data_IF_402735233657
#
_entry.id   IF_402735233657
#
_cell.length_a   1.000
_cell.length_b   1.000
_cell.length_c   1.000
_cell.angle_alpha   90.00
_cell.angle_beta   90.00
_cell.angle_gamma   90.00
#
_symmetry.space_group_name_H-M   'P 1'
#
loop_
_entity.id
_entity.type
_entity.pdbx_description
1 polymer ?
#
# COMPACT_ATOMS: atom_id res chain seq x y z
N UNK A 1 -2.85 -3.06 18.40
CA UNK A 1 -3.72 -2.72 17.18
C UNK A 1 -3.37 -4.50 16.79
N UNK A 2 -4.81 -5.09 16.40
CA UNK A 2 -4.47 -6.26 15.43
C UNK A 2 -3.86 -6.18 14.06
N UNK A 3 -2.60 -6.75 13.64
CA UNK A 3 -2.09 -6.99 12.80
C UNK A 3 -0.77 -6.41 12.09
N UNK A 4 -0.36 -6.05 13.64
CA UNK A 4 1.25 -5.42 13.40
C UNK A 4 2.13 -6.68 13.32
N UNK A 5 3.02 -5.96 12.19
CA UNK A 5 3.93 -7.06 12.15
C UNK A 5 5.27 -7.10 13.21
N UNK A 6 5.17 -8.49 13.54
CA UNK A 6 5.92 -9.34 15.04
C UNK A 6 7.22 -9.78 13.90
N UNK A 7 7.73 -10.02 13.03
CA UNK A 7 8.38 -10.97 11.91
C UNK A 7 9.60 -9.81 12.08
N UNK A 8 10.13 -8.85 12.42
CA UNK A 8 11.60 -8.44 12.45
C UNK A 8 11.33 -7.34 13.85
N UNK A 9 12.87 -7.54 14.35
CA UNK A 9 13.75 -7.11 15.46
C UNK A 9 12.63 -5.69 15.94
N UNK A 10 12.36 -4.96 15.17
CA UNK A 10 11.86 -3.59 15.32
C UNK A 10 10.60 -3.26 16.57
N UNK A 11 9.97 -4.49 15.25
CA UNK A 11 8.05 -4.52 16.25
C UNK A 11 8.63 -6.24 17.03
N UNK A 12 9.48 -7.04 17.34
CA UNK A 12 9.22 -7.54 18.49
C UNK A 12 9.39 -7.13 19.52
N UNK A 13 9.76 -6.07 19.83
CA UNK A 13 10.08 -5.30 21.37
C UNK A 13 8.76 -4.84 21.52
N UNK A 14 7.78 -4.72 20.75
CA UNK A 14 6.47 -3.97 20.94
C UNK A 14 5.13 -4.56 21.25
N UNK A 15 4.78 -5.14 22.47
CA UNK A 15 3.31 -5.48 23.15
C UNK A 15 2.01 -5.01 22.43
N UNK A 16 2.09 -3.65 22.93
CA UNK A 16 0.44 -3.23 22.42
C UNK A 16 1.42 -1.10 22.60
N UNK A 17 0.94 -0.93 21.09
CA UNK A 17 1.72 0.61 20.80
C UNK A 17 -0.06 1.18 19.82
N UNK A 18 0.17 2.76 20.31
CA UNK A 18 -0.42 3.35 19.27
C UNK A 18 0.07 3.75 17.92
N UNK A 19 -0.48 3.47 16.89
CA UNK A 19 0.35 3.58 15.63
C UNK A 19 -0.51 4.44 14.46
N UNK A 20 -0.46 5.32 14.35
CA UNK A 20 -1.29 6.89 13.44
C UNK A 20 -1.68 5.85 12.14
N UNK A 21 -2.87 5.69 11.46
CA UNK A 21 -3.27 5.34 10.36
C UNK A 21 -2.94 6.68 9.15
N UNK A 22 -2.61 6.01 8.33
CA UNK A 22 -1.81 7.03 7.16
C UNK A 22 -3.57 7.75 7.18
N UNK A 23 -3.20 9.08 6.68
CA UNK A 23 -4.54 9.99 6.96
C UNK A 23 -3.92 10.98 6.06
N UNK A 24 -2.86 10.73 4.93
CA UNK A 24 -3.10 11.32 3.46
C UNK A 24 -3.32 10.98 2.42
N UNK A 25 -4.36 12.21 2.20
CA UNK A 25 -5.38 12.56 1.55
C UNK A 25 -5.06 11.74 0.48
N UNK A 26 -5.51 11.18 -0.52
CA UNK A 26 -5.36 10.39 -1.98
C UNK A 26 -5.93 11.68 -2.84
N UNK A 27 -5.60 11.31 -3.89
CA UNK A 27 -5.83 12.32 -5.18
C UNK A 27 -7.67 12.08 -5.37
N UNK A 28 -8.94 12.64 -5.30
CA UNK A 28 -9.61 12.39 -5.94
C UNK A 28 -10.19 11.64 -7.15
N UNK A 29 -9.74 10.67 -7.93
CA UNK A 29 -9.53 9.96 -9.10
C UNK A 29 -11.34 10.18 -9.49
N UNK A 30 -11.87 11.12 -10.55
CA UNK A 30 -12.74 11.11 -10.99
C UNK A 30 -12.94 10.65 -12.41
N UNK A 31 -13.96 10.25 -13.18
CA UNK A 31 -14.10 9.69 -14.31
C UNK A 31 -15.00 10.30 -14.76
N UNK A 32 -15.06 10.67 -16.36
CA UNK A 32 -15.93 11.16 -17.00
C UNK A 32 -15.84 10.88 -18.24
N UNK A 33 -17.06 10.07 -18.97
CA UNK A 33 -17.17 9.64 -20.58
C UNK A 33 -16.17 10.33 -21.21
N UNK A 34 -15.80 11.97 -21.76
CA UNK A 34 -15.70 12.72 -22.64
C UNK A 34 -13.92 12.49 -22.40
N UNK A 35 -13.95 12.25 -20.79
CA UNK A 35 -12.28 12.78 -20.56
C UNK A 35 -11.90 11.14 -20.69
N UNK A 36 -12.45 10.01 -20.81
CA UNK A 36 -11.99 8.80 -20.95
C UNK A 36 -11.88 8.93 -22.78
N UNK A 37 -12.65 9.18 -23.31
CA UNK A 37 -12.68 8.72 -24.58
C UNK A 37 -11.84 9.70 -25.26
N UNK A 38 -11.48 11.04 -24.89
CA UNK A 38 -10.18 11.93 -25.35
C UNK A 38 -8.92 11.24 -24.91
N UNK A 39 -8.90 10.38 -24.19
CA UNK A 39 -7.67 9.94 -23.64
C UNK A 39 -8.02 8.72 -24.31
N UNK A 40 -8.10 8.02 -25.21
CA UNK A 40 -8.80 6.46 -26.03
C UNK A 40 -8.85 5.65 -24.32
N UNK A 41 -9.01 6.14 -23.15
CA UNK A 41 -9.95 4.94 -22.44
C UNK A 41 -10.71 3.99 -23.05
N UNK A 42 -10.71 2.96 -23.15
CA UNK A 42 -12.55 2.07 -23.51
C UNK A 42 -13.45 2.47 -22.23
N UNK A 43 -14.86 2.94 -22.96
CA UNK A 43 -15.53 3.55 -21.44
C UNK A 43 -16.91 2.02 -21.24
N UNK A 44 -16.92 1.01 -22.82
CA UNK A 44 -18.32 -0.31 -22.31
C UNK A 44 -17.19 -1.36 -22.72
N UNK A 45 -18.18 -2.31 -21.99
CA UNK A 45 -17.81 -3.67 -22.04
C UNK A 45 -17.26 -4.26 -20.54
N UNK A 46 -17.15 -5.62 -20.88
CA UNK A 46 -16.71 -6.18 -19.72
C UNK A 46 -15.15 -6.33 -19.45
N UNK A 47 -14.28 -6.16 -20.34
CA UNK A 47 -12.65 -6.58 -20.77
C UNK A 47 -12.86 -4.68 -20.64
N UNK A 48 -13.73 -3.53 -20.56
CA UNK A 48 -13.31 -1.83 -20.88
C UNK A 48 -11.75 -1.62 -19.99
N UNK A 49 -11.16 -0.65 -19.98
CA UNK A 49 -10.16 0.18 -19.73
C UNK A 49 -11.09 0.56 -17.92
N UNK A 50 -12.41 0.80 -18.55
CA UNK A 50 -13.08 1.45 -17.46
C UNK A 50 -13.55 0.58 -16.29
N UNK A 51 -13.76 -0.27 -16.63
CA UNK A 51 -14.83 -1.55 -15.99
C UNK A 51 -13.42 -2.24 -14.88
N UNK A 52 -11.93 -2.16 -15.35
CA UNK A 52 -10.64 -2.81 -14.76
C UNK A 52 -10.13 -1.34 -13.63
N UNK A 53 -10.67 -0.31 -14.32
CA UNK A 53 -10.22 1.06 -12.84
C UNK A 53 -10.95 0.66 -11.50
N UNK A 54 -12.20 0.32 -12.28
CA UNK A 54 -13.05 0.61 -11.29
C UNK A 54 -13.02 -0.38 -9.96
N UNK A 55 -12.38 -1.47 -11.03
CA UNK A 55 -12.02 -3.39 -10.32
C UNK A 55 -13.29 -4.48 -10.07
N UNK A 56 -14.58 -3.95 -10.88
CA UNK A 56 -15.72 -4.43 -11.42
C UNK A 56 -15.56 -5.53 -12.40
N UNK A 57 -15.71 -6.71 -12.10
CA UNK A 57 -15.66 -8.18 -12.87
C UNK A 57 -16.98 -8.02 -13.74
N UNK A 58 -17.64 -7.32 -13.33
CA UNK A 58 -18.45 -7.57 -14.61
C UNK A 58 -19.28 -5.94 -15.26
N UNK A 59 -18.39 -5.76 -15.62
CA UNK A 59 -17.85 -4.56 -17.01
C UNK A 59 -19.12 -3.64 -17.07
N UNK A 60 -18.37 -2.21 -15.64
CA UNK A 60 -19.15 -1.36 -16.15
C UNK A 60 -18.76 -0.86 -17.19
N UNK A 61 -20.32 -0.11 -17.67
CA UNK A 61 -20.27 1.00 -18.43
C UNK A 61 -20.41 2.31 -18.02
N UNK A 62 -19.70 3.83 -18.77
CA UNK A 62 -20.29 4.80 -18.89
C UNK A 62 -20.72 5.21 -20.28
N UNK A 63 -22.12 4.66 -20.50
CA UNK A 63 -22.35 4.81 -22.29
C UNK A 63 -23.08 6.00 -22.01
N UNK A 64 -23.60 7.12 -20.95
CA UNK A 64 -23.66 8.52 -21.45
C UNK A 64 -22.99 9.24 -21.17
N UNK A 65 -22.88 10.55 -21.68
CA UNK A 65 -22.18 11.78 -21.76
C UNK A 65 -22.59 12.75 -20.17
N UNK A 66 -23.55 12.03 -19.51
CA UNK A 66 -24.18 12.59 -18.64
C UNK A 66 -23.20 11.82 -17.14
N UNK A 67 -23.17 10.69 -17.22
CA UNK A 67 -22.02 9.85 -16.16
C UNK A 67 -21.05 10.17 -16.06
N UNK A 68 -20.50 10.37 -14.31
CA UNK A 68 -19.41 10.49 -14.18
C UNK A 68 -19.48 9.59 -12.51
N UNK A 69 -18.19 9.01 -12.41
CA UNK A 69 -17.91 8.34 -11.26
C UNK A 69 -16.36 8.80 -10.32
N UNK A 70 -16.57 8.90 -9.06
CA UNK A 70 -15.64 9.48 -7.94
C UNK A 70 -15.02 8.40 -7.75
N UNK A 71 -13.81 7.52 -7.45
CA UNK A 71 -13.45 6.74 -7.52
C UNK A 71 -14.03 5.38 -8.42
N UNK A 72 -14.83 4.57 -7.27
CA UNK A 72 -15.91 3.35 -8.03
C UNK A 72 -17.57 3.81 -7.64
N UNK A 73 -17.45 5.11 -7.11
CA UNK A 73 -18.79 5.06 -6.85
C UNK A 73 -19.71 6.47 -7.66
N UNK A 74 -20.75 5.96 -8.30
CA UNK A 74 -21.36 7.15 -9.30
C UNK A 74 -21.85 8.02 -8.68
N UNK A 75 -22.07 9.22 -9.60
CA UNK A 75 -22.77 9.98 -9.66
C UNK A 75 -23.98 10.28 -10.03
N UNK A 76 -25.04 10.26 -9.06
CA UNK A 76 -26.67 10.08 -9.05
C UNK A 76 -26.95 11.63 -9.80
N UNK A 77 -26.68 12.42 -9.13
CA UNK A 77 -27.15 14.14 -9.41
C UNK A 77 -25.76 14.62 -9.42
N UNK A 78 -25.84 15.61 -10.57
CA UNK A 78 -24.76 16.35 -10.49
C UNK A 78 -25.17 17.49 -10.58
N UNK A 79 -24.58 18.82 -10.29
CA UNK A 79 -24.36 20.21 -10.75
C UNK A 79 -25.60 21.00 -10.14
N UNK A 80 -26.20 20.78 -8.75
CA UNK A 80 -27.12 21.20 -7.53
C UNK A 80 -26.25 22.18 -7.58
N UNK A 81 -26.47 23.93 -8.14
CA UNK A 81 -26.28 25.24 -7.92
C UNK A 81 -26.22 25.25 -6.64
N UNK A 82 -25.75 25.62 -5.76
CA UNK A 82 -25.72 26.56 -4.66
C UNK A 82 -24.91 28.22 -4.83
N UNK A 83 -25.33 28.61 -3.27
CA UNK A 83 -25.07 30.17 -3.47
C UNK A 83 -23.37 30.66 -4.17
N UNK A 84 -22.79 29.33 -3.06
CA UNK A 84 -20.98 29.31 -2.97
C UNK A 84 -20.30 28.21 -3.96
N UNK A 85 -21.03 27.29 -4.38
CA UNK A 85 -20.43 26.13 -5.64
C UNK A 85 -22.15 25.16 -5.91
N UNK A 86 -21.27 23.80 -5.82
CA UNK A 86 -22.44 23.02 -6.44
C UNK A 86 -22.17 21.67 -5.70
N UNK A 87 -23.41 21.00 -5.50
CA UNK A 87 -23.34 19.86 -4.63
C UNK A 87 -23.43 18.13 -5.67
N UNK A 88 -22.84 17.82 -5.58
CA UNK A 88 -22.54 16.17 -6.27
C UNK A 88 -23.52 14.91 -5.48
N UNK A 89 -24.55 14.56 -5.96
CA UNK A 89 -24.99 13.54 -5.23
C UNK A 89 -24.46 11.99 -5.33
N UNK A 90 -23.76 11.33 -4.65
CA UNK A 90 -23.24 10.05 -5.03
C UNK A 90 -24.04 8.79 -4.59
N UNK A 91 -23.79 7.74 -4.92
CA UNK A 91 -24.76 6.58 -4.88
C UNK A 91 -24.42 5.79 -3.64
N UNK A 92 -23.16 6.19 -3.35
CA UNK A 92 -22.36 5.39 -1.72
C UNK A 92 -21.57 6.90 -0.95
N UNK A 93 -20.97 6.08 0.53
CA UNK A 93 -20.03 6.91 0.77
C UNK A 93 -18.20 7.19 0.28
N UNK A 94 -18.33 7.62 -0.44
CA UNK A 94 -16.47 7.99 -0.53
C UNK A 94 -15.17 7.73 -0.02
N UNK A 95 -15.24 6.17 0.10
CA UNK A 95 -14.25 5.75 0.69
C UNK A 95 -12.47 5.60 -0.02
N UNK A 96 -11.47 6.64 0.30
CA UNK A 96 -10.35 6.58 -0.11
C UNK A 96 -10.32 5.04 -0.52
N UNK A 97 -8.98 4.99 -1.51
CA UNK A 97 -8.28 3.67 -1.67
C UNK A 97 -7.10 3.85 -0.52
N UNK A 98 -7.17 2.60 0.25
CA UNK A 98 -5.63 2.54 1.07
C UNK A 98 -4.71 2.72 0.36
N UNK A 99 -3.62 2.63 1.21
CA UNK A 99 -2.06 2.93 0.79
C UNK A 99 -1.91 1.23 -0.28
N UNK A 100 -0.66 1.23 -0.70
CA UNK A 100 -0.60 -0.25 -1.21
C UNK A 100 0.02 -1.69 -0.12
N UNK A 101 -0.08 -1.05 1.09
CA UNK A 101 0.45 -2.28 2.02
C UNK A 101 -0.80 -2.18 3.01
N UNK A 102 -1.69 -1.46 3.06
CA UNK A 102 -2.92 -1.77 3.67
C UNK A 102 -3.69 -2.58 2.88
N UNK A 103 -3.74 -2.74 1.73
CA UNK A 103 -4.96 -3.00 0.21
C UNK A 103 -3.65 -4.46 0.53
N UNK A 104 -2.68 -4.92 0.08
CA UNK A 104 -2.18 -6.00 0.79
C UNK A 104 -2.58 -6.81 2.16
N UNK A 105 -2.72 -6.27 2.93
CA UNK A 105 -2.78 -6.70 4.31
C UNK A 105 -4.37 -6.83 4.52
N UNK A 106 -5.26 -5.88 3.82
CA UNK A 106 -6.63 -6.59 3.39
C UNK A 106 -7.06 -7.67 2.53
N UNK A 107 -6.51 -8.05 1.23
CA UNK A 107 -6.61 -8.96 0.31
C UNK A 107 -6.61 -10.43 1.26
N UNK A 108 -7.37 -11.42 0.77
CA UNK A 108 -7.70 -12.84 1.34
C UNK A 108 -6.33 -13.76 0.70
N UNK A 109 -5.76 -13.29 -0.57
CA UNK A 109 -4.91 -14.40 -1.32
C UNK A 109 -3.89 -13.47 -1.57
N UNK A 110 -3.04 -12.56 -0.64
CA UNK A 110 -1.88 -12.10 -0.21
C UNK A 110 -1.50 -11.95 0.93
N UNK A 111 -1.47 -12.76 1.77
CA UNK A 111 -0.93 -12.64 2.91
C UNK A 111 0.43 -12.95 3.31
N UNK A 112 0.69 -14.13 2.75
CA UNK A 112 2.72 -14.33 2.53
C UNK A 112 3.09 -12.97 1.71
N UNK A 113 2.55 -12.48 0.85
CA UNK A 113 3.53 -10.85 0.27
C UNK A 113 3.29 -9.88 1.28
N UNK A 114 2.34 -9.45 1.59
CA UNK A 114 1.80 -8.59 2.89
C UNK A 114 2.76 -8.85 4.23
N UNK A 115 3.10 -9.94 4.34
CA UNK A 115 3.92 -10.38 5.77
C UNK A 115 5.79 -10.28 5.22
N UNK A 116 5.93 -10.63 4.01
CA UNK A 116 6.96 -10.02 3.39
C UNK A 116 7.59 -8.72 3.16
N UNK A 117 6.49 -8.12 2.99
CA UNK A 117 6.53 -6.44 2.76
C UNK A 117 6.81 -6.12 4.01
N UNK A 118 5.94 -6.47 5.12
CA UNK A 118 5.91 -5.77 6.72
C UNK A 118 7.25 -6.19 7.07
N UNK A 119 8.16 -7.26 6.77
CA UNK A 119 9.53 -7.01 7.10
C UNK A 119 10.43 -5.89 7.26
N UNK A 120 10.15 -4.91 6.09
CA UNK A 120 10.85 -3.69 5.64
C UNK A 120 10.55 -2.84 6.54
N UNK A 121 9.71 -2.52 7.62
CA UNK A 121 9.06 -1.73 8.06
C UNK A 121 9.62 -2.02 9.80
N UNK A 122 9.27 -0.37 10.44
CA UNK A 122 9.45 0.05 11.68
C UNK A 122 8.54 0.53 12.47
N UNK A 123 7.92 0.91 13.74
CA UNK A 123 7.52 2.11 14.16
C UNK A 123 8.79 2.95 15.02
N UNK A 124 8.09 4.19 14.12
CA UNK A 124 9.14 5.31 14.32
C UNK A 124 7.70 6.68 14.96
N UNK A 125 8.72 6.86 16.32
CA UNK A 125 7.97 8.24 17.48
C UNK A 125 7.48 8.76 16.56
N UNK A 126 6.39 9.14 16.56
CA UNK A 126 5.62 10.70 16.26
C UNK A 126 5.58 11.94 16.98
N UNK A 127 6.34 12.31 17.60
CA UNK A 127 6.14 13.42 18.90
C UNK A 127 5.24 14.63 18.42
N UNK A 128 5.23 15.61 17.09
CA UNK A 128 3.83 15.75 17.08
C UNK A 128 3.13 15.23 17.23
N UNK A 129 1.89 14.36 16.60
CA UNK A 129 1.34 14.03 16.55
C UNK A 129 0.90 13.54 18.19
N UNK A 130 1.96 12.85 19.07
CA UNK A 130 1.78 12.35 20.16
C UNK A 130 1.21 14.00 21.01
N UNK A 131 2.05 14.85 20.54
CA UNK A 131 1.72 16.11 21.41
C UNK A 131 0.18 17.21 21.59
N UNK A 132 -0.21 16.53 19.95
CA UNK A 132 -1.17 16.94 19.70
C UNK A 132 -2.50 16.19 19.97
N UNK A 133 -2.28 14.87 19.92
CA UNK A 133 -3.59 14.31 21.01
C UNK A 133 -3.64 14.62 22.21
N UNK A 134 -2.39 14.69 23.48
CA UNK A 134 -2.39 14.98 24.61
C UNK A 134 -2.78 16.35 24.57
N UNK A 135 -2.96 17.14 23.64
CA UNK A 135 -3.05 18.65 24.02
C UNK A 135 -4.79 18.45 23.58
N UNK A 136 -5.21 17.33 23.01
CA UNK A 136 -6.69 17.50 22.65
C UNK A 136 -7.33 16.65 23.99
N UNK A 137 -6.89 15.51 24.32
CA UNK A 137 -7.15 14.90 25.29
C UNK A 137 -7.23 15.86 26.75
N UNK A 138 -6.04 16.94 27.31
CA UNK A 138 -6.19 17.68 28.22
C UNK A 138 -7.60 18.47 28.25
N UNK A 139 -7.91 18.88 26.94
CA UNK A 139 -9.15 19.92 26.48
C UNK A 139 -10.29 18.89 26.69
N UNK A 140 -10.45 17.88 26.66
CA UNK A 140 -11.38 17.05 26.61
C UNK A 140 -11.59 16.20 28.07
N UNK A 141 -10.99 16.09 28.82
CA UNK A 141 -10.60 15.22 29.89
C UNK A 141 -10.38 13.78 29.76
N UNK A 142 -9.81 13.56 28.24
CA UNK A 142 -9.24 12.32 28.18
C UNK A 142 -7.84 12.03 28.12
N UNK A 143 -7.83 10.42 28.78
CA UNK A 143 -6.36 9.97 29.29
C UNK A 143 -5.31 10.42 27.85
N UNK A 144 -4.17 10.66 28.37
CA UNK A 144 -3.01 11.37 27.55
C UNK A 144 -2.89 9.91 27.51
N UNK A 145 -1.89 9.70 26.38
CA UNK A 145 -0.83 8.66 26.04
C UNK A 145 0.76 9.15 26.14
N UNK A 146 1.65 7.92 26.14
CA UNK A 146 3.03 8.52 26.22
C UNK A 146 3.52 8.82 25.13
N UNK A 147 3.21 7.78 23.89
CA UNK A 147 3.39 7.93 22.47
C UNK A 147 2.62 7.19 22.03
N UNK A 148 2.59 7.63 20.40
CA UNK A 148 2.27 7.24 18.88
C UNK A 148 3.46 7.12 18.49
N UNK A 149 3.38 6.38 16.95
CA UNK A 149 4.04 5.98 16.21
C UNK A 149 3.62 5.83 14.94
N UNK A 150 4.63 6.06 13.99
CA UNK A 150 4.42 5.88 12.54
C UNK A 150 4.68 4.27 12.21
N UNK A 151 3.86 3.66 11.71
CA UNK A 151 4.84 2.71 10.62
C UNK A 151 5.29 2.89 9.33
N UNK A 152 6.63 3.42 9.19
CA UNK A 152 7.17 3.14 7.79
C UNK A 152 8.02 2.00 7.99
N UNK A 153 7.85 1.98 6.03
CA UNK A 153 8.80 1.05 5.34
C UNK A 153 9.87 1.64 5.19
N UNK A 154 11.12 1.03 5.27
CA UNK A 154 12.61 1.55 4.51
C UNK A 154 12.45 1.15 3.23
N UNK A 155 12.97 2.53 2.89
CA UNK A 155 12.76 2.80 1.37
C UNK A 155 13.81 4.06 0.80
N UNK A 156 14.22 3.35 -0.75
CA UNK A 156 15.11 4.06 -1.25
C UNK A 156 14.42 5.51 -1.43
N UNK A 157 13.60 5.23 -2.14
CA UNK A 157 12.55 6.34 -2.25
C UNK A 157 10.80 6.14 -1.43
N UNK A 158 10.83 7.18 -0.63
CA UNK A 158 9.22 7.79 -0.28
C UNK A 158 8.73 8.67 -0.50
N UNK A 159 7.62 9.20 -0.38
CA UNK A 159 6.54 9.84 -0.64
C UNK A 159 7.66 11.76 -0.60
N UNK A 160 7.65 12.43 -1.38
CA UNK A 160 7.82 13.63 -0.56
C UNK A 160 9.78 13.45 -0.87
N UNK A 161 9.95 12.50 -1.78
CA UNK A 161 11.32 12.74 -2.12
C UNK A 161 12.38 12.24 -1.40
N UNK A 162 11.75 11.93 0.44
CA UNK A 162 12.59 11.64 1.75
C UNK A 162 12.57 10.03 1.63
N UNK A 163 14.04 9.55 1.22
CA UNK A 163 14.00 7.89 1.64
C UNK A 163 13.80 7.63 3.00
N UNK A 164 13.45 6.42 3.72
CA UNK A 164 13.50 6.44 4.60
C UNK A 164 14.66 5.13 4.83
N UNK A 165 15.40 5.80 5.35
CA UNK A 165 16.71 4.75 5.15
C UNK A 165 17.63 4.80 6.68
N UNK A 166 17.13 5.01 7.64
CA UNK A 166 17.59 5.13 9.37
C UNK A 166 16.61 4.09 9.66
N UNK A 167 17.14 3.48 10.64
CA UNK A 167 16.17 2.54 11.61
C UNK A 167 15.68 3.54 12.49
N UNK A 168 14.52 3.47 13.10
CA UNK A 168 14.00 4.20 14.60
C UNK A 168 15.26 4.79 15.70
N UNK A 169 16.40 3.85 15.56
CA UNK A 169 17.23 4.10 16.30
C UNK A 169 18.54 5.33 15.42
N UNK A 170 18.45 5.63 14.32
CA UNK A 170 18.89 6.84 13.70
C UNK A 170 20.01 5.76 12.76
N UNK A 171 20.43 4.59 12.92
CA UNK A 171 21.38 3.90 12.64
C UNK A 171 21.21 4.00 10.95
N UNK A 172 22.25 3.50 10.16
CA UNK A 172 21.47 3.44 8.64
C UNK A 172 21.32 2.29 8.12
N UNK A 173 20.48 2.13 7.13
CA UNK A 173 19.76 0.47 6.55
C UNK A 173 20.50 0.86 5.73
N UNK A 174 21.39 -0.40 4.64
CA UNK A 174 21.92 -1.19 3.92
C UNK A 174 21.32 -1.10 2.72
N UNK A 175 21.24 -1.09 1.39
CA UNK A 175 20.41 -0.92 0.32
C UNK A 175 19.62 -2.02 0.08
N UNK A 176 20.59 -3.56 0.23
CA UNK A 176 20.27 -4.44 0.48
C UNK A 176 18.76 -4.53 1.57
N UNK A 177 18.49 -3.54 2.37
CA UNK A 177 17.62 -4.15 3.52
C UNK A 177 16.39 -3.05 3.08
N UNK A 178 16.14 -2.33 1.74
CA UNK A 178 15.26 -0.80 1.82
C UNK A 178 15.22 -1.47 0.46
N UNK A 179 13.13 -1.13 0.46
CA UNK A 179 12.42 -1.37 -0.77
C UNK A 179 12.91 0.23 -1.88
N UNK A 180 12.57 -0.57 -2.98
CA UNK A 180 12.64 0.78 -4.43
C UNK A 180 11.75 2.17 -3.65
N UNK A 181 10.54 1.56 -3.36
CA UNK A 181 9.75 2.79 -3.05
C UNK A 181 8.85 1.98 -1.55
N UNK A 182 8.03 3.28 -1.01
CA UNK A 182 7.78 2.91 -0.12
C UNK A 182 6.00 2.78 -0.14
N UNK A 183 5.99 1.85 0.01
CA UNK A 183 4.46 1.24 -0.07
C UNK A 183 3.70 1.18 1.00
N UNK A 184 3.98 2.00 2.35
CA UNK A 184 2.99 2.42 3.11
C UNK A 184 2.65 3.71 3.37
N UNK A 185 3.01 4.49 3.23
CA UNK A 185 2.25 6.74 3.34
C UNK A 185 2.00 6.32 1.45
N UNK A 186 0.76 6.74 1.93
CA UNK A 186 0.08 7.71 0.49
C UNK A 186 0.58 9.27 0.59
N UNK A 187 1.69 9.39 0.46
CA UNK A 187 1.17 11.21 -0.44
C UNK A 187 0.97 11.70 -1.81
N UNK A 188 0.24 11.55 -2.32
CA UNK A 188 -0.49 11.83 -3.66
C UNK A 188 -0.71 13.46 -3.67
N UNK A 189 -0.04 14.18 -2.67
CA UNK A 189 -0.05 16.01 -2.19
C UNK A 189 0.96 15.98 -1.59
N UNK A 190 1.94 16.20 -2.67
CA UNK A 190 2.38 17.98 -2.15
C UNK A 190 1.40 18.63 -3.09
N UNK A 191 1.85 19.83 -1.55
CA UNK A 191 0.91 20.88 -2.53
C UNK A 191 1.47 21.80 -3.36
N UNK A 192 2.96 21.74 -4.15
CA UNK A 192 3.28 22.37 -4.48
C UNK A 192 3.83 22.16 -5.75
N UNK A 193 3.93 20.69 -6.16
CA UNK A 193 4.10 20.07 -7.79
C UNK A 193 3.33 18.76 -8.13
N UNK A 194 2.53 19.27 -8.99
CA UNK A 194 2.34 17.68 -9.78
C UNK A 194 2.78 17.13 -10.41
N UNK A 195 4.08 17.65 -11.19
CA UNK A 195 5.60 17.00 -11.60
C UNK A 195 6.03 15.69 -10.97
N UNK A 196 6.14 15.96 -9.18
CA UNK A 196 6.73 14.73 -8.43
C UNK A 196 5.51 14.09 -8.60
N UNK A 197 4.53 13.91 -8.70
CA UNK A 197 3.43 12.98 -8.38
C UNK A 197 3.47 11.61 -9.16
N UNK A 198 3.44 11.94 -10.69
CA UNK A 198 3.72 11.39 -11.13
C UNK A 198 5.36 10.32 -11.12
N UNK A 199 6.40 10.97 -10.52
CA UNK A 199 7.13 10.38 -10.20
C UNK A 199 7.36 9.08 -8.82
N UNK A 200 6.15 9.85 -8.09
CA UNK A 200 6.17 8.89 -6.88
C UNK A 200 5.18 8.14 -7.04
N UNK A 201 4.35 8.01 -8.37
CA UNK A 201 3.67 6.62 -8.52
C UNK A 201 4.56 5.23 -9.04
N UNK A 202 3.92 4.43 -8.43
CA UNK A 202 4.50 3.01 -8.56
C UNK A 202 3.50 1.77 -8.85
N UNK A 203 3.86 0.93 -9.15
CA UNK A 203 3.00 -0.38 -9.46
C UNK A 203 3.73 -1.48 -8.61
N UNK A 204 3.24 -2.84 -8.40
CA UNK A 204 3.29 -3.67 -7.74
C UNK A 204 2.89 -4.97 -8.47
N UNK A 205 3.56 -5.76 -8.90
CA UNK A 205 3.03 -7.03 -9.71
C UNK A 205 3.12 -8.08 -8.49
N UNK A 206 2.07 -8.54 -7.64
CA UNK A 206 1.79 -9.11 -6.16
C UNK A 206 1.57 -10.51 -7.04
N UNK A 207 2.15 -11.58 -6.43
CA UNK A 207 2.15 -13.32 -6.64
C UNK A 207 0.95 -13.56 -5.28
N UNK A 208 0.10 -14.04 -5.80
CA UNK A 208 -0.61 -14.61 -4.67
C UNK A 208 -0.06 -15.61 -3.74
N UNK A 209 -0.50 -15.90 -2.63
CA UNK A 209 -0.28 -16.70 -1.53
C UNK A 209 0.12 -18.51 -2.08
N UNK A 210 -1.06 -18.87 -3.54
CA UNK A 210 -0.47 -19.99 -3.61
C UNK A 210 0.71 -19.59 -4.30
N UNK A 211 1.12 -18.85 -5.22
CA UNK A 211 2.09 -18.42 -6.18
C UNK A 211 3.43 -18.48 -5.34
N UNK A 212 3.33 -17.98 -3.76
CA UNK A 212 4.45 -17.66 -3.27
C UNK A 212 4.69 -19.20 -2.74
N UNK A 213 3.60 -19.94 -2.24
CA UNK A 213 3.86 -21.48 -1.62
C UNK A 213 4.69 -22.17 -2.54
N UNK A 214 3.95 -22.25 -3.78
CA UNK A 214 4.49 -23.21 -5.17
C UNK A 214 6.14 -22.55 -5.07
N UNK A 215 6.31 -21.24 -5.16
CA UNK A 215 8.39 -21.35 -5.30
C UNK A 215 8.72 -21.34 -4.09
N UNK A 216 8.47 -21.79 -3.25
CA UNK A 216 9.14 -21.51 -1.74
C UNK A 216 8.93 -23.12 -1.16
N UNK A 217 7.87 -23.59 -1.34
CA UNK A 217 7.84 -24.98 -1.19
C UNK A 217 8.63 -26.20 -1.85
N UNK A 218 8.53 -27.30 -0.73
CA UNK A 218 9.61 -28.78 -1.88
C UNK A 218 9.32 -28.32 -3.00
N UNK A 219 10.48 -28.88 -4.69
CA UNK A 219 10.16 -28.57 -5.75
C UNK A 219 9.91 -27.36 -6.26
N UNK A 220 9.51 -26.21 -5.37
CA UNK A 220 9.75 -24.60 -5.93
C UNK A 220 10.93 -24.76 -6.36
N UNK A 221 11.35 -23.43 -7.10
CA UNK A 221 12.85 -23.00 -7.37
C UNK A 221 13.41 -22.13 -6.54
N UNK A 222 12.64 -21.93 -5.34
CA UNK A 222 13.20 -20.82 -3.94
C UNK A 222 13.11 -21.98 -2.91
N UNK A 223 12.67 -23.17 -3.13
CA UNK A 223 13.36 -24.16 -1.80
C UNK A 223 14.09 -23.99 -1.33
N UNK A 224 15.65 -24.03 -2.19
CA UNK A 224 16.64 -24.58 -1.57
C UNK A 224 17.13 -22.90 -0.63
N UNK A 225 16.17 -21.51 -1.06
CA UNK A 225 16.37 -20.81 0.18
C UNK A 225 16.55 -20.84 1.44
N UNK A 226 14.51 -21.96 1.22
CA UNK A 226 14.34 -22.07 2.72
C UNK A 226 15.70 -23.23 3.87
N UNK A 227 16.28 -23.95 2.40
CA UNK A 227 16.80 -24.98 3.04
C UNK A 227 18.09 -24.66 3.94
N UNK A 228 18.53 -23.33 3.57
CA UNK A 228 19.66 -22.82 3.65
C UNK A 228 19.94 -21.50 4.84
N UNK A 229 18.71 -21.07 5.10
CA UNK A 229 18.04 -19.92 5.70
C UNK A 229 16.90 -20.68 6.19
N UNK A 230 16.36 -21.12 6.43
CA UNK A 230 14.83 -20.77 7.05
C UNK A 230 14.60 -21.61 8.56
N UNK A 231 13.81 -21.78 9.41
CA UNK A 231 13.89 -21.79 10.64
C UNK A 231 14.30 -22.88 11.10
N UNK A 232 15.31 -22.80 12.29
CA UNK A 232 16.17 -23.81 12.42
C UNK A 232 14.98 -24.98 12.82
N UNK A 233 15.30 -26.35 12.53
CA UNK A 233 14.22 -27.32 13.17
C UNK A 233 12.81 -27.66 12.49
N UNK A 234 12.42 -26.68 11.38
CA UNK A 234 10.92 -26.65 10.90
C UNK A 234 11.41 -27.24 9.17
N UNK A 235 10.78 -28.29 9.15
CA UNK A 235 10.43 -28.75 7.60
C UNK A 235 9.51 -27.87 7.23
N UNK A 236 10.13 -27.80 6.04
CA UNK A 236 9.57 -26.60 4.73
C UNK A 236 7.71 -27.01 4.68
N UNK A 237 7.15 -26.86 5.13
CA UNK A 237 5.59 -27.07 4.87
C UNK A 237 5.48 -25.87 4.30
N UNK A 238 3.38 -26.05 4.29
CA UNK A 238 2.95 -24.57 4.01
C UNK A 238 2.49 -24.33 5.37
N UNK A 239 2.18 -24.61 6.23
CA UNK A 239 1.82 -24.63 7.83
C UNK A 239 3.24 -23.62 8.34
N UNK A 240 4.62 -24.12 7.94
CA UNK A 240 5.48 -23.95 8.54
C UNK A 240 6.09 -22.68 7.79
N UNK A 241 6.16 -22.19 6.37
CA UNK A 241 6.46 -21.27 5.48
C UNK A 241 6.63 -20.10 6.10
N UNK A 242 5.51 -19.44 6.87
CA UNK A 242 5.50 -17.85 7.63
C UNK A 242 6.71 -18.13 7.94
N UNK A 243 7.20 -18.78 9.09
CA UNK A 243 8.01 -19.16 9.80
C UNK A 243 9.57 -19.07 9.45
N UNK A 244 9.50 -19.66 8.38
CA UNK A 244 10.57 -20.28 7.49
C UNK A 244 10.83 -18.69 6.77
N UNK A 245 9.99 -18.03 6.28
CA UNK A 245 10.59 -16.79 5.34
C UNK A 245 10.51 -15.68 6.70
N UNK A 246 10.55 -15.89 7.26
CA UNK A 246 10.95 -14.98 8.87
C UNK A 246 12.45 -15.01 9.20
N UNK A 247 13.08 -16.54 9.10
CA UNK A 247 14.04 -17.16 9.35
C UNK A 247 14.68 -16.40 8.32
N UNK A 248 14.75 -16.81 6.86
CA UNK A 248 14.80 -16.38 5.27
C UNK A 248 15.73 -14.72 5.39
N UNK A 249 14.08 -14.10 5.75
CA UNK A 249 14.28 -12.59 6.12
C UNK A 249 16.07 -12.26 6.81
N UNK A 250 15.96 -12.85 8.07
CA UNK A 250 16.94 -12.49 9.33
C UNK A 250 18.13 -13.18 8.63
N UNK A 251 18.31 -14.16 8.26
CA UNK A 251 19.65 -14.38 7.73
C UNK A 251 19.94 -14.49 6.13
N UNK A 252 19.18 -14.44 5.48
CA UNK A 252 19.38 -14.60 3.84
C UNK A 252 19.88 -13.23 3.59
N UNK A 253 20.60 -11.90 3.76
CA UNK A 253 21.03 -11.31 3.42
C UNK A 253 20.41 -10.27 2.22
N UNK A 254 19.18 -9.91 2.49
CA UNK A 254 18.18 -9.17 1.65
C UNK A 254 17.74 -10.16 0.41
N UNK A 255 17.80 -11.03 0.42
CA UNK A 255 16.80 -12.27 -0.66
C UNK A 255 15.77 -11.72 -0.82
N UNK A 256 14.72 -11.78 0.50
CA UNK A 256 13.55 -11.20 0.06
C UNK A 256 13.13 -9.56 -0.34
N UNK A 257 13.95 -8.85 -0.17
CA UNK A 257 14.39 -7.40 -0.32
C UNK A 257 14.22 -7.48 -1.71
N UNK A 258 15.24 -8.30 -2.64
CA UNK A 258 15.44 -8.61 -3.96
C UNK A 258 14.04 -8.71 -4.60
N UNK A 259 13.48 -9.80 -4.21
CA UNK A 259 11.95 -10.16 -4.03
C UNK A 259 11.38 -9.56 -4.61
N UNK A 260 10.81 -8.87 -3.92
CA UNK A 260 9.80 -7.38 -3.37
C UNK A 260 10.26 -6.56 -4.49
N UNK A 261 11.65 -6.09 -4.60
CA UNK A 261 11.98 -5.16 -5.26
C UNK A 261 11.53 -5.39 -6.55
N UNK A 262 12.12 -6.60 -6.82
CA UNK A 262 11.84 -7.50 -8.38
C UNK A 262 9.84 -6.74 -9.02
N UNK A 263 9.38 -6.78 -8.22
CA UNK A 263 8.09 -6.74 -8.27
C UNK A 263 7.29 -5.38 -7.92
N UNK A 264 8.38 -4.45 -7.88
CA UNK A 264 8.06 -3.23 -7.77
C UNK A 264 8.65 -2.12 -9.21
N UNK A 265 7.56 -1.57 -9.80
CA UNK A 265 7.89 -1.13 -10.79
C UNK A 265 7.49 0.62 -10.63
N UNK A 266 8.85 1.44 -10.16
CA UNK A 266 9.21 2.75 -9.94
C UNK A 266 8.94 3.76 -11.38
N UNK A 267 7.99 4.53 -10.87
CA UNK A 267 7.70 6.27 -12.27
C UNK A 267 6.51 5.49 -13.04
N UNK A 268 6.07 4.31 -12.78
CA UNK A 268 5.15 3.37 -13.95
C UNK A 268 3.61 3.77 -13.26
N UNK A 269 3.10 4.30 -14.12
CA UNK A 269 1.47 4.84 -13.91
C UNK A 269 1.29 4.12 -15.84
N UNK A 270 0.58 2.97 -15.41
CA UNK A 270 -0.08 2.26 -16.64
C UNK A 270 -1.63 2.35 -16.01
N UNK A 271 -2.57 3.79 -16.03
CA UNK A 271 -3.78 3.79 -15.65
C UNK A 271 -4.58 3.53 -16.58
N UNK A 272 -4.48 2.47 -17.77
CA UNK A 272 -5.11 2.05 -18.68
C UNK A 272 -4.48 0.60 -19.51
N UNK A 273 -5.05 -0.36 -18.68
CA UNK A 273 -5.00 -1.82 -19.20
C UNK A 273 -4.62 -2.26 -20.13
N UNK A 274 -5.42 -1.80 -21.08
CA UNK A 274 -4.87 -1.91 -22.74
C UNK A 274 -3.88 -1.09 -23.27
N UNK A 275 -3.13 -0.67 -22.34
CA UNK A 275 -1.67 0.14 -23.29
C UNK A 275 -0.53 -0.94 -22.21
N UNK A 276 -0.58 -1.51 -21.22
CA UNK A 276 0.08 -2.43 -20.63
C UNK A 276 0.68 -3.19 -21.81
N UNK A 277 1.44 -3.16 -22.35
CA UNK A 277 2.75 -3.87 -23.73
C UNK A 277 3.51 -3.18 -23.82
#
# INVERSE_FOLDING_TARGET
PEGMPKNNSYWSGYNSIHVVSDATRPMMVHFTREQMLANNITTTGADSDFGILRGDSVGASIDNSQEAYIYQTKVVKQDVTCLNGYIHQVEDVLVPPGNVAQVLRSEKNTKLISRIVDYHSAPYYDATTTANYNSWALQYGQPTIDSIFQMRYFSSRSQGGVPNILTPAGAAIPNSGRLEWDLGWNQYYSSTDAANYLDDMGAILVPTDEAIENYFLPGGEGDFFIELYGAEGLENTKENLPANLDALYNKGNGILTTFVNNMIQTSFVATVPSKFG
#
